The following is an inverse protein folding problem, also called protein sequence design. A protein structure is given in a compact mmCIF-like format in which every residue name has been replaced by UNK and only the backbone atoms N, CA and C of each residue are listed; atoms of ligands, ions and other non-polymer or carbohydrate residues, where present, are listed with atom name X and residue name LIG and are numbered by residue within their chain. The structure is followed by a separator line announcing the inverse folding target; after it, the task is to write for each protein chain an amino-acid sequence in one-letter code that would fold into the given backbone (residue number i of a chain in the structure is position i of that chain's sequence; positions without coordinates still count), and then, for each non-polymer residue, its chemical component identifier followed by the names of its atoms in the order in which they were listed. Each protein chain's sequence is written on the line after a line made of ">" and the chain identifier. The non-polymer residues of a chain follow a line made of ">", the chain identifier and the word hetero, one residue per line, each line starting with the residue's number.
data_IF_777257815659
#
_entry.id   IF_777257815659
#
_cell.length_a   1.000
_cell.length_b   1.000
_cell.length_c   1.000
_cell.angle_alpha   90.00
_cell.angle_beta   90.00
_cell.angle_gamma   90.00
#
_symmetry.space_group_name_H-M   'P 1'
#
loop_
_entity.id
_entity.type
_entity.pdbx_description
1 polymer ?
#
# COMPACT_ATOMS: atom_id res chain seq x y z
N UNK A 1 35.48 -44.97 4.67
CA UNK A 1 34.97 -43.86 4.67
C UNK A 1 33.92 -43.71 3.91
N UNK A 2 32.63 -43.47 4.51
CA UNK A 2 31.06 -43.34 3.25
C UNK A 2 31.07 -42.29 3.02
N UNK A 3 30.80 -42.50 1.66
CA UNK A 3 29.97 -41.70 1.03
C UNK A 3 28.36 -41.47 0.97
N UNK A 4 27.74 -40.05 1.84
CA UNK A 4 26.49 -40.18 1.82
C UNK A 4 26.34 -39.28 0.52
N UNK A 5 25.92 -40.13 -0.30
CA UNK A 5 24.58 -39.54 -1.43
C UNK A 5 23.35 -38.78 -0.72
N UNK A 6 22.53 -37.75 -1.17
CA UNK A 6 21.44 -37.27 -0.48
C UNK A 6 21.23 -36.66 -1.93
N UNK A 7 20.86 -37.64 -2.84
CA UNK A 7 19.90 -37.08 -3.92
C UNK A 7 17.96 -36.94 -3.47
N UNK A 8 18.12 -35.42 -3.10
CA UNK A 8 16.51 -35.10 -3.57
C UNK A 8 16.12 -33.80 -3.12
N UNK A 9 16.60 -32.61 -3.96
CA UNK A 9 16.44 -31.43 -3.73
C UNK A 9 15.96 -31.25 -5.50
N UNK A 10 14.77 -31.66 -5.63
CA UNK A 10 13.95 -30.70 -7.21
C UNK A 10 13.53 -29.55 -6.95
N UNK A 11 14.01 -28.90 -7.89
CA UNK A 11 13.48 -27.28 -7.49
C UNK A 11 11.51 -27.05 -8.21
N UNK A 12 11.49 -26.59 -6.99
CA UNK A 12 9.78 -26.35 -6.66
C UNK A 12 9.20 -25.51 -8.05
N UNK A 13 9.47 -26.18 -8.94
CA UNK A 13 8.44 -24.89 -10.11
C UNK A 13 7.57 -24.56 -10.03
N UNK A 14 6.88 -23.06 -9.53
CA UNK A 14 5.52 -23.28 -9.42
C UNK A 14 5.28 -22.40 -11.33
N UNK A 15 4.49 -23.77 -11.93
CA UNK A 15 3.78 -22.77 -12.97
C UNK A 15 2.41 -22.51 -12.58
N UNK A 16 2.48 -20.91 -13.01
CA UNK A 16 1.19 -20.76 -12.82
C UNK A 16 -0.18 -20.94 -13.99
N UNK A 17 -0.07 -21.40 -14.91
CA UNK A 17 -0.67 -21.84 -15.55
C UNK A 17 -1.22 -23.22 -16.04
N UNK A 18 -1.62 -24.11 -14.62
CA UNK A 18 -2.25 -25.49 -14.96
C UNK A 18 -3.25 -25.61 -13.89
N UNK A 19 -3.80 -24.80 -12.98
CA UNK A 19 -4.95 -24.45 -12.14
C UNK A 19 -6.37 -24.68 -12.91
N UNK A 20 -7.15 -25.21 -13.51
CA UNK A 20 -8.52 -24.85 -14.22
C UNK A 20 -9.32 -25.31 -13.64
N UNK A 21 -9.32 -25.45 -12.57
CA UNK A 21 -10.72 -25.67 -11.14
C UNK A 21 -10.91 -24.25 -10.27
N UNK A 22 -10.90 -22.96 -11.04
CA UNK A 22 -11.34 -22.15 -10.30
C UNK A 22 -12.45 -21.22 -11.01
N UNK A 23 -13.50 -21.77 -11.48
CA UNK A 23 -14.82 -21.00 -12.43
C UNK A 23 -15.65 -21.61 -11.92
N UNK A 24 -16.53 -21.67 -11.07
CA UNK A 24 -17.91 -22.15 -10.79
C UNK A 24 -18.70 -20.75 -10.47
N UNK A 25 -19.61 -20.30 -11.39
CA UNK A 25 -20.22 -19.16 -11.26
C UNK A 25 -21.64 -19.35 -10.06
N UNK A 26 -21.55 -18.57 -9.06
CA UNK A 26 -22.32 -18.79 -8.17
C UNK A 26 -23.56 -17.52 -8.59
N UNK A 27 -24.56 -18.18 -8.94
CA UNK A 27 -25.18 -17.13 -9.24
C UNK A 27 -26.34 -16.85 -8.13
N UNK A 28 -26.33 -15.39 -6.94
CA UNK A 28 -27.25 -14.98 -6.17
C UNK A 28 -28.50 -15.21 -6.83
N UNK A 29 -29.68 -15.32 -5.74
CA UNK A 29 -31.14 -15.18 -6.29
C UNK A 29 -31.43 -13.79 -6.32
N UNK A 30 -31.87 -13.09 -7.13
CA UNK A 30 -33.09 -11.69 -7.16
C UNK A 30 -33.86 -11.20 -6.10
N UNK A 31 -33.71 -10.90 -5.09
CA UNK A 31 -34.78 -10.39 -4.07
C UNK A 31 -35.50 -8.97 -5.22
N UNK A 32 -36.54 -9.67 -5.91
CA UNK A 32 -37.34 -8.66 -5.95
C UNK A 32 -38.46 -8.87 -5.05
N UNK A 33 -38.59 -8.58 -4.01
CA UNK A 33 -40.03 -8.37 -3.14
C UNK A 33 -40.50 -6.40 -3.25
N UNK A 34 -41.81 -6.96 -3.16
CA UNK A 34 -42.73 -5.77 -3.33
C UNK A 34 -42.37 -4.14 -2.77
N UNK A 35 -42.58 -3.52 -3.06
CA UNK A 35 -43.01 -1.99 -2.71
C UNK A 35 -43.59 -1.24 -3.82
N UNK A 36 -44.77 -1.75 -3.46
CA UNK A 36 -45.84 -1.28 -3.34
C UNK A 36 -47.45 -1.62 -2.41
N UNK A 37 -47.92 -0.27 -1.79
CA UNK A 37 -48.75 -0.29 -1.23
C UNK A 37 -48.63 -0.13 0.39
N UNK A 38 -48.28 1.02 0.69
CA UNK A 38 -49.04 1.51 1.84
C UNK A 38 -49.13 2.89 2.20
N UNK A 39 -50.31 3.19 1.87
CA UNK A 39 -51.40 3.94 1.77
C UNK A 39 -50.94 5.62 2.36
N UNK A 40 -51.16 6.45 1.85
CA UNK A 40 -51.48 7.85 2.30
C UNK A 40 -52.38 7.64 3.67
N UNK A 41 -52.56 8.12 4.80
CA UNK A 41 -52.62 9.05 5.41
C UNK A 41 -52.49 9.82 6.86
N UNK A 42 -52.83 10.99 6.97
CA UNK A 42 -52.30 11.40 8.34
C UNK A 42 -51.58 11.97 9.05
N UNK A 43 -51.43 13.30 8.32
CA UNK A 43 -51.08 14.71 9.71
C UNK A 43 -50.04 15.24 9.97
N UNK A 44 -49.64 16.21 9.45
CA UNK A 44 -48.77 17.34 10.24
C UNK A 44 -48.18 17.57 11.63
N UNK A 45 -47.23 16.62 12.36
CA UNK A 45 -46.56 17.07 13.80
C UNK A 45 -45.58 17.97 13.77
N UNK A 46 -45.99 19.38 13.68
CA UNK A 46 -44.71 19.60 13.71
C UNK A 46 -43.52 19.39 14.78
N UNK A 47 -42.28 19.05 14.17
CA UNK A 47 -41.33 18.61 14.83
C UNK A 47 -40.04 19.75 15.66
N UNK A 48 -40.69 19.85 15.94
CA UNK A 48 -39.62 20.64 17.53
C UNK A 48 -38.23 20.58 17.29
N UNK A 49 -37.38 21.63 16.64
CA UNK A 49 -36.12 20.89 16.52
C UNK A 49 -35.21 20.84 18.16
N UNK A 50 -34.82 18.99 17.79
CA UNK A 50 -33.88 18.48 19.06
C UNK A 50 -32.89 20.18 19.03
N UNK A 51 -32.11 20.43 19.62
CA UNK A 51 -30.73 20.93 19.47
C UNK A 51 -30.50 19.48 19.77
N UNK A 52 -29.09 19.43 18.54
CA UNK A 52 -28.30 18.57 18.21
C UNK A 52 -27.00 19.05 19.40
N UNK A 53 -26.92 18.23 19.88
CA UNK A 53 -25.88 18.19 21.44
C UNK A 53 -24.66 18.21 20.18
N UNK A 54 -23.16 19.05 20.82
CA UNK A 54 -21.97 18.56 20.15
C UNK A 54 -21.64 17.46 20.15
N UNK A 55 -21.38 17.10 19.14
CA UNK A 55 -20.47 15.98 19.11
C UNK A 55 -18.90 16.06 19.44
N UNK A 56 -18.76 15.45 20.75
CA UNK A 56 -17.26 15.97 20.61
C UNK A 56 -16.33 15.37 19.92
N UNK A 57 -15.65 16.37 19.19
CA UNK A 57 -14.48 16.31 18.32
C UNK A 57 -13.53 15.20 18.69
N UNK A 58 -13.53 14.09 17.79
CA UNK A 58 -12.40 12.89 17.99
C UNK A 58 -11.20 13.48 17.85
N UNK A 59 -10.30 13.25 18.44
CA UNK A 59 -8.68 14.01 17.72
C UNK A 59 -8.83 13.77 16.85
N UNK A 60 -8.06 14.48 16.26
CA UNK A 60 -7.60 14.26 14.18
C UNK A 60 -6.49 13.28 14.59
N UNK A 61 -6.21 12.39 13.47
CA UNK A 61 -5.80 10.79 13.70
C UNK A 61 -4.35 11.67 12.54
N UNK A 62 -3.01 11.38 13.05
CA UNK A 62 -2.24 11.80 12.12
C UNK A 62 -1.82 11.24 11.14
N UNK A 63 -1.18 10.89 10.19
CA UNK A 63 -0.61 9.79 9.12
C UNK A 63 0.61 9.79 8.92
N UNK A 64 1.21 8.21 9.50
CA UNK A 64 2.67 8.57 8.73
C UNK A 64 2.86 7.52 7.08
N UNK A 65 3.29 8.23 6.72
CA UNK A 65 3.26 7.93 4.92
C UNK A 65 4.83 7.39 5.19
N UNK A 66 5.11 5.90 5.18
CA UNK A 66 6.36 5.64 5.12
C UNK A 66 6.81 4.91 3.17
N UNK A 67 7.84 5.93 2.73
CA UNK A 67 8.30 5.63 1.58
C UNK A 67 9.53 5.38 1.14
N UNK A 68 9.94 4.10 0.42
CA UNK A 68 11.08 3.81 -0.13
C UNK A 68 11.57 3.74 -1.39
N UNK A 69 12.95 4.46 -1.11
CA UNK A 69 13.38 4.78 -2.89
C UNK A 69 14.90 3.92 -2.51
N UNK A 70 15.01 3.79 -3.86
CA UNK A 70 16.80 3.35 -4.46
C UNK A 70 16.40 3.57 -6.05
N UNK A 71 17.54 4.56 -6.56
CA UNK A 71 17.78 5.18 -7.76
C UNK A 71 16.74 5.85 -8.95
N UNK A 72 16.07 6.37 -8.53
CA UNK A 72 14.63 6.91 -8.98
C UNK A 72 14.74 8.35 -9.08
N UNK A 73 15.61 9.42 -9.30
CA UNK A 73 15.25 10.55 -8.74
C UNK A 73 14.39 11.63 -9.42
N UNK A 74 13.81 11.25 -10.60
CA UNK A 74 12.80 11.73 -11.14
C UNK A 74 11.55 11.15 -10.85
N UNK A 75 11.41 10.22 -10.60
CA UNK A 75 9.82 9.02 -9.90
C UNK A 75 9.88 9.43 -8.31
N UNK A 76 11.03 9.41 -7.78
CA UNK A 76 10.30 9.97 -6.21
C UNK A 76 10.32 10.97 -5.72
N UNK A 77 10.80 12.39 -6.70
CA UNK A 77 10.42 13.39 -6.74
C UNK A 77 8.70 13.48 -7.10
N UNK A 78 8.34 12.59 -7.75
CA UNK A 78 6.92 12.87 -8.05
C UNK A 78 6.09 12.49 -6.89
N UNK A 79 6.60 11.34 -6.89
CA UNK A 79 6.03 10.63 -5.11
C UNK A 79 5.93 11.40 -3.69
N UNK A 80 6.68 11.76 -3.87
CA UNK A 80 6.81 12.94 -2.36
C UNK A 80 6.11 14.21 -2.53
N UNK A 81 5.65 14.68 -4.05
CA UNK A 81 4.88 15.66 -4.40
C UNK A 81 3.57 15.14 -4.61
N UNK A 82 3.05 13.84 -4.64
CA UNK A 82 2.15 13.64 -4.37
C UNK A 82 1.33 13.07 -2.72
N UNK A 83 2.23 13.56 -2.43
CA UNK A 83 2.07 13.35 -0.56
C UNK A 83 2.03 14.43 0.11
N UNK A 84 3.12 15.83 -0.88
CA UNK A 84 2.90 17.20 -0.09
C UNK A 84 1.49 17.54 -0.67
N UNK A 85 1.02 17.13 -1.67
CA UNK A 85 -0.68 17.68 -2.07
C UNK A 85 -1.38 17.17 -1.54
N UNK A 86 -1.61 16.45 -0.38
CA UNK A 86 -2.79 16.13 -0.19
C UNK A 86 -3.85 16.72 0.72
N UNK A 87 -4.86 16.76 0.53
CA UNK A 87 -6.03 17.66 1.32
C UNK A 87 -5.75 18.04 2.99
N UNK A 88 -5.34 16.66 3.56
CA UNK A 88 -5.21 16.08 4.36
C UNK A 88 -4.13 17.07 5.61
N UNK A 89 -3.96 17.88 6.56
CA UNK A 89 -2.75 18.33 6.81
C UNK A 89 -1.72 18.31 8.04
N UNK A 90 -2.83 16.98 8.69
CA UNK A 90 -2.01 16.00 10.10
C UNK A 90 -0.73 14.56 9.27
N UNK A 91 0.00 14.68 8.47
CA UNK A 91 0.74 13.76 8.10
C UNK A 91 2.39 14.04 8.57
N UNK A 92 2.76 12.97 8.39
CA UNK A 92 4.35 12.86 7.93
C UNK A 92 4.66 12.19 6.68
N UNK A 93 5.77 12.36 6.32
CA UNK A 93 6.37 11.57 5.42
C UNK A 93 7.87 11.16 6.12
N UNK A 94 8.20 9.43 5.84
CA UNK A 94 9.43 9.41 6.44
C UNK A 94 9.78 8.72 5.26
N UNK A 95 10.78 8.81 4.38
CA UNK A 95 11.92 8.47 3.10
C UNK A 95 12.67 7.49 3.58
N UNK A 96 12.81 6.16 3.44
CA UNK A 96 13.91 5.48 3.34
C UNK A 96 14.54 5.39 2.25
N UNK A 97 16.02 6.07 1.72
CA UNK A 97 16.29 5.89 0.70
C UNK A 97 17.65 4.31 1.15
N UNK A 98 17.49 3.62 0.01
CA UNK A 98 18.09 2.10 0.58
C UNK A 98 19.75 2.68 0.01
N UNK A 99 20.10 3.76 0.03
CA UNK A 99 21.63 3.90 -0.26
C UNK A 99 21.40 4.21 -1.63
N UNK A 100 20.59 4.91 -2.10
CA UNK A 100 20.55 5.60 -3.68
C UNK A 100 22.20 6.63 -3.68
N UNK A 101 22.47 6.54 -5.65
CA UNK A 101 23.38 7.62 -6.18
C UNK A 101 23.14 9.06 -5.45
N UNK A 102 23.95 9.43 -5.93
CA UNK A 102 24.53 11.24 -5.43
C UNK A 102 23.30 11.83 -6.15
N UNK A 103 22.70 11.63 -7.16
CA UNK A 103 21.63 12.61 -7.73
C UNK A 103 20.34 12.60 -6.99
N UNK A 104 19.97 10.99 -6.73
CA UNK A 104 18.93 10.26 -5.77
C UNK A 104 19.04 11.29 -4.64
N UNK A 105 19.77 11.36 -3.90
CA UNK A 105 20.13 11.52 -2.18
C UNK A 105 20.30 12.73 -2.27
N UNK A 106 21.06 13.78 -3.50
CA UNK A 106 20.65 15.28 -3.51
C UNK A 106 19.65 16.20 -2.74
N UNK A 107 18.73 15.46 -4.40
CA UNK A 107 16.95 15.84 -4.73
C UNK A 107 16.52 15.21 -2.66
N UNK A 108 16.29 14.24 -2.46
CA UNK A 108 15.68 13.69 -0.90
C UNK A 108 16.35 14.94 0.17
N UNK A 109 17.93 15.47 0.20
CA UNK A 109 18.42 16.08 0.97
C UNK A 109 17.72 17.72 0.78
N UNK A 110 17.57 18.05 -0.57
CA UNK A 110 16.62 19.60 -0.60
C UNK A 110 15.42 19.48 -0.45
N UNK A 111 14.71 18.45 -0.43
CA UNK A 111 13.42 18.41 0.00
C UNK A 111 12.60 18.53 0.93
N UNK A 112 14.01 17.54 1.99
CA UNK A 112 13.77 17.74 3.33
C UNK A 112 14.60 19.06 4.05
N UNK A 113 15.10 19.75 3.54
CA UNK A 113 15.40 21.15 4.33
C UNK A 113 14.36 22.04 3.56
N UNK A 114 13.28 21.77 2.83
CA UNK A 114 12.00 22.54 2.25
C UNK A 114 11.07 22.28 3.25
N UNK A 115 10.69 21.20 3.72
CA UNK A 115 9.57 20.34 3.95
C UNK A 115 9.94 19.53 5.61
N UNK A 116 9.54 20.58 6.88
CA UNK A 116 9.87 19.87 8.20
C UNK A 116 9.11 18.47 8.49
N UNK A 117 7.83 18.32 7.73
CA UNK A 117 7.02 16.83 7.86
C UNK A 117 7.54 16.07 7.18
N UNK A 118 8.80 15.89 6.72
CA UNK A 118 9.51 15.08 5.80
C UNK A 118 10.71 14.79 6.96
N UNK A 119 10.64 13.46 6.59
CA UNK A 119 12.48 12.68 7.46
C UNK A 119 13.07 11.93 6.56
N UNK A 120 14.22 11.88 6.42
CA UNK A 120 14.91 11.03 5.62
C UNK A 120 15.80 10.07 6.69
N UNK A 121 15.85 8.84 6.03
CA UNK A 121 16.41 7.96 6.90
C UNK A 121 17.21 7.29 5.60
N UNK A 122 18.78 7.42 6.05
CA UNK A 122 20.02 6.78 4.77
C UNK A 122 19.90 4.69 5.47
N UNK A 123 19.89 3.78 4.48
CA UNK A 123 19.33 2.75 5.02
C UNK A 123 21.05 2.19 5.06
N UNK A 124 21.84 2.56 4.71
CA UNK A 124 23.51 2.46 4.18
C UNK A 124 23.95 0.94 4.00
N UNK A 125 22.96 0.59 3.34
CA UNK A 125 23.21 -1.17 2.86
C UNK A 125 24.43 -1.02 1.59
N UNK A 126 25.09 -1.59 1.69
CA UNK A 126 26.36 -1.87 0.59
C UNK A 126 25.69 -3.25 -0.65
N UNK A 127 26.49 -2.40 -1.25
CA UNK A 127 25.84 -3.08 -2.94
C UNK A 127 25.81 -4.69 -3.00
N UNK A 128 26.92 -5.39 -2.82
CA UNK A 128 27.22 -6.92 -2.11
C UNK A 128 26.22 -7.72 -1.00
N UNK A 129 25.67 -6.43 -0.46
CA UNK A 129 24.53 -6.79 0.74
C UNK A 129 22.93 -6.93 0.50
N UNK A 130 23.06 -6.19 -0.45
CA UNK A 130 21.49 -6.20 -1.22
C UNK A 130 21.00 -7.66 -1.27
N UNK A 131 21.26 -8.52 -1.86
CA UNK A 131 20.37 -9.64 -2.19
C UNK A 131 20.40 -10.68 -0.88
N UNK A 132 20.86 -10.10 0.51
CA UNK A 132 20.63 -10.96 1.45
C UNK A 132 19.42 -10.67 2.01
N UNK A 133 18.44 -8.96 1.93
CA UNK A 133 17.20 -9.51 2.21
C UNK A 133 16.18 -8.89 1.41
N UNK A 134 14.74 -8.83 1.86
CA UNK A 134 14.06 -7.65 0.00
C UNK A 134 13.92 -6.66 0.70
N UNK A 135 14.85 -5.63 0.32
CA UNK A 135 14.83 -4.84 0.37
C UNK A 135 14.12 -3.65 0.72
N UNK A 136 12.83 -3.61 -0.02
CA UNK A 136 11.63 -2.37 0.38
C UNK A 136 11.27 -2.89 2.08
N UNK A 137 11.54 -4.35 2.28
CA UNK A 137 10.65 -4.59 3.49
C UNK A 137 11.98 -4.36 5.10
N UNK A 138 13.45 -4.25 4.10
CA UNK A 138 13.74 -4.12 5.42
C UNK A 138 14.17 -2.19 6.03
N UNK A 139 14.12 -1.89 4.46
CA UNK A 139 13.77 -0.20 4.42
C UNK A 139 12.37 0.15 5.50
N UNK A 140 10.97 -0.41 5.28
CA UNK A 140 10.00 -0.41 5.80
C UNK A 140 10.23 -0.57 7.25
N UNK A 141 10.81 -1.52 7.54
CA UNK A 141 11.14 -1.92 9.36
C UNK A 141 12.41 -1.08 9.58
N UNK A 142 12.87 0.00 9.07
CA UNK A 142 13.86 1.10 9.86
C UNK A 142 13.40 2.07 9.96
N UNK A 143 12.24 1.92 9.24
CA UNK A 143 11.43 3.47 9.48
C UNK A 143 10.28 3.08 10.59
N UNK A 144 9.88 1.69 10.56
CA UNK A 144 9.10 1.69 12.23
C UNK A 144 9.26 2.22 13.26
N UNK A 145 9.82 2.28 14.12
CA UNK A 145 10.71 2.69 15.20
C UNK A 145 10.14 4.21 15.58
N UNK A 146 10.30 4.74 14.34
CA UNK A 146 9.81 6.20 14.37
C UNK A 146 8.91 7.15 13.74
N UNK A 147 7.82 6.28 13.18
CA UNK A 147 6.44 6.17 13.18
C UNK A 147 5.80 6.77 14.24
N UNK A 148 5.41 8.45 14.19
CA UNK A 148 4.20 8.77 15.05
C UNK A 148 3.40 9.19 15.24
N UNK A 149 2.59 8.65 13.73
CA UNK A 149 0.96 8.90 13.44
C UNK A 149 0.58 7.94 13.92
N UNK A 150 -1.35 7.74 14.16
CA UNK A 150 -1.63 7.19 14.90
C UNK A 150 -2.62 5.81 13.69
N UNK A 151 -2.08 6.44 12.63
CA UNK A 151 -2.16 5.52 11.32
C UNK A 151 -1.02 5.83 10.24
N UNK A 152 -1.16 4.51 9.87
CA UNK A 152 0.46 4.11 9.06
C UNK A 152 -0.05 3.60 7.52
N UNK A 153 0.87 4.39 6.72
CA UNK A 153 0.71 3.78 4.85
C UNK A 153 1.92 3.89 4.43
N UNK A 154 2.19 3.37 2.91
CA UNK A 154 3.34 2.87 2.64
C UNK A 154 2.79 3.22 0.85
N UNK A 155 4.38 3.40 0.33
CA UNK A 155 3.99 4.27 -1.27
C UNK A 155 5.61 3.64 -1.80
N UNK A 156 5.80 3.55 -2.88
CA UNK A 156 6.57 3.56 -3.24
C UNK A 156 7.42 4.53 -4.28
N UNK A 157 8.76 4.86 -4.65
CA UNK A 157 9.16 5.78 -5.66
C UNK A 157 8.37 5.96 -6.92
N UNK A 158 8.13 4.78 -7.10
CA UNK A 158 7.56 4.74 -8.96
C UNK A 158 5.75 5.15 -8.74
N UNK A 159 5.32 5.15 -7.79
CA UNK A 159 3.66 5.30 -7.42
C UNK A 159 3.08 6.84 -6.94
N UNK A 160 1.94 6.73 -7.01
CA UNK A 160 1.49 8.69 -6.32
C UNK A 160 0.27 8.49 -5.62
N UNK A 161 0.31 9.38 -4.89
CA UNK A 161 -1.48 9.34 -4.62
C UNK A 161 -1.57 10.26 -4.96
N UNK A 162 -3.56 10.36 -5.03
CA UNK A 162 -4.70 10.76 -5.53
C UNK A 162 -4.84 12.29 -4.34
N UNK A 163 -4.94 13.22 -4.18
CA UNK A 163 -4.71 14.01 -3.49
C UNK A 163 -5.90 13.86 -2.20
N UNK A 164 -6.99 13.75 -2.45
CA UNK A 164 -7.57 13.47 -1.47
C UNK A 164 -7.68 12.23 -0.51
N UNK A 165 -6.32 11.11 -1.06
CA UNK A 165 -6.69 10.20 -0.17
C UNK A 165 -6.36 10.03 1.19
N UNK A 166 -5.27 11.14 2.14
CA UNK A 166 -5.52 10.65 3.49
C UNK A 166 -6.61 11.20 3.92
N UNK A 167 -7.15 12.14 3.23
CA UNK A 167 -8.91 12.57 3.96
C UNK A 167 -9.62 11.72 3.81
N UNK A 168 -10.31 11.33 2.75
CA UNK A 168 -10.93 10.28 2.69
C UNK A 168 -10.80 8.66 3.75
N UNK A 169 -9.08 8.32 3.57
CA UNK A 169 -9.05 7.22 4.34
C UNK A 169 -9.30 7.27 5.91
N UNK A 170 -8.39 8.57 6.72
CA UNK A 170 -8.59 9.02 7.94
C UNK A 170 -10.05 9.08 8.29
N UNK A 171 -10.95 9.59 7.59
CA UNK A 171 -12.49 9.64 8.21
C UNK A 171 -12.82 8.68 8.03
N UNK A 172 -12.55 6.61 7.37
CA UNK A 172 -13.25 5.81 7.67
C UNK A 172 -12.72 5.39 8.89
N UNK A 173 -11.59 5.53 9.36
CA UNK A 173 -10.85 5.14 11.08
C UNK A 173 -11.59 5.98 11.80
N UNK A 174 -12.01 7.18 11.75
CA UNK A 174 -12.42 8.27 12.05
C UNK A 174 -14.04 7.70 13.00
N UNK A 175 -14.72 7.65 11.45
CA UNK A 175 -15.97 7.54 11.86
C UNK A 175 -15.97 5.68 12.35
N UNK A 176 -15.73 4.83 12.18
CA UNK A 176 -15.61 3.38 12.59
C UNK A 176 -14.03 3.21 13.44
N UNK A 177 -14.32 3.75 14.71
CA UNK A 177 -12.86 2.74 15.83
C UNK A 177 -12.41 1.75 15.73
N UNK A 178 -13.59 0.61 15.84
CA UNK A 178 -13.16 -0.82 15.13
C UNK A 178 -12.76 -1.15 14.29
N UNK A 179 -12.11 -0.37 13.07
CA UNK A 179 -11.79 -0.55 12.10
C UNK A 179 -10.49 -0.39 12.26
N UNK A 180 -9.31 -1.32 11.86
CA UNK A 180 -7.95 -1.43 12.04
C UNK A 180 -7.31 -1.23 10.53
N UNK A 181 -7.55 -1.91 9.22
CA UNK A 181 -7.41 -1.87 8.25
C UNK A 181 -8.23 -1.45 7.12
N UNK A 182 -7.81 -0.60 6.15
CA UNK A 182 -8.55 0.21 5.23
C UNK A 182 -8.12 -0.11 3.81
N UNK A 183 -8.60 -0.22 3.01
CA UNK A 183 -7.85 -0.12 1.41
C UNK A 183 -8.62 0.78 0.48
N UNK A 184 -7.76 1.33 -0.41
CA UNK A 184 -8.83 2.16 -1.54
C UNK A 184 -8.76 1.75 -3.36
N UNK A 185 -9.47 1.56 -3.97
CA UNK A 185 -9.03 1.36 -5.29
C UNK A 185 -7.46 1.72 -5.82
N UNK A 186 -7.14 1.26 -7.13
CA UNK A 186 -5.85 1.76 -7.48
C UNK A 186 -6.31 1.73 -9.11
N UNK A 187 -5.73 3.00 -9.55
CA UNK A 187 -5.79 2.86 -10.71
C UNK A 187 -4.32 2.69 -11.48
N UNK A 188 -4.26 1.21 -12.13
CA UNK A 188 -2.67 0.86 -12.87
C UNK A 188 -2.66 1.64 -14.14
N UNK A 189 -1.64 2.02 -14.25
CA UNK A 189 -1.20 2.66 -15.60
C UNK A 189 0.46 2.24 -16.07
N UNK A 190 0.37 1.46 -17.21
CA UNK A 190 1.65 0.65 -18.04
C UNK A 190 1.83 1.85 -19.13
N UNK A 191 3.20 2.26 -19.00
CA UNK A 191 4.13 2.81 -19.86
C UNK A 191 5.19 2.14 -20.57
N UNK A 192 5.23 2.53 -21.63
CA UNK A 192 6.28 1.85 -22.57
C UNK A 192 6.52 2.90 -23.64
N UNK A 193 8.29 3.48 -23.26
CA UNK A 193 8.88 4.14 -23.70
C UNK A 193 8.11 5.48 -23.47
N UNK A 194 7.78 5.86 -21.81
CA UNK A 194 7.34 6.92 -21.42
C UNK A 194 6.18 7.48 -22.05
N UNK A 195 5.34 6.39 -22.73
CA UNK A 195 4.06 6.45 -23.19
C UNK A 195 3.11 5.75 -22.40
N UNK A 196 1.66 6.06 -22.61
CA UNK A 196 0.57 5.55 -21.39
C UNK A 196 0.43 4.41 -22.65
N UNK A 197 0.32 3.12 -22.63
CA UNK A 197 0.11 2.23 -23.56
C UNK A 197 -1.32 1.74 -22.67
N UNK A 198 -1.69 1.51 -22.06
CA UNK A 198 -3.05 0.97 -20.86
C UNK A 198 -3.26 1.52 -19.57
N UNK A 199 -4.72 1.53 -19.21
CA UNK A 199 -4.84 2.04 -18.13
C UNK A 199 -6.39 1.20 -17.84
N UNK A 200 -6.03 1.28 -16.02
CA UNK A 200 -7.38 0.48 -16.12
C UNK A 200 -7.31 0.53 -14.37
N UNK A 201 -8.57 0.64 -13.86
CA UNK A 201 -8.90 0.00 -12.36
C UNK A 201 -9.07 -1.03 -11.75
N UNK A 202 -8.36 -1.30 -10.59
CA UNK A 202 -8.35 -2.34 -10.24
C UNK A 202 -9.49 -2.75 -8.69
N UNK A 203 -10.41 -3.71 -9.45
CA UNK A 203 -11.73 -3.82 -8.69
C UNK A 203 -11.26 -4.33 -7.16
N UNK A 204 -12.21 -3.42 -6.54
CA UNK A 204 -12.56 -3.92 -5.14
C UNK A 204 -12.86 -5.08 -4.24
N UNK A 205 -12.66 -6.09 -3.69
CA UNK A 205 -12.69 -7.11 -2.90
C UNK A 205 -13.48 -7.28 -2.03
N UNK A 206 -14.67 -6.60 -2.12
CA UNK A 206 -15.20 -6.16 -0.60
C UNK A 206 -14.52 -6.70 0.88
N UNK A 207 -15.38 -6.09 1.74
CA UNK A 207 -14.34 -6.85 3.38
C UNK A 207 -13.92 -7.89 2.97
N UNK A 208 -12.48 -8.42 3.57
CA UNK A 208 -11.85 -9.60 3.14
C UNK A 208 -10.86 -10.21 3.95
N UNK A 209 -10.77 -11.00 4.35
CA UNK A 209 -9.19 -11.65 4.71
C UNK A 209 -8.65 -12.38 3.82
N UNK A 210 -8.38 -12.28 2.49
CA UNK A 210 -8.04 -12.52 1.24
C UNK A 210 -7.48 -11.57 0.65
N UNK A 211 -6.55 -10.29 1.29
CA UNK A 211 -5.98 -9.30 0.17
C UNK A 211 -4.71 -9.43 -0.64
N UNK A 212 -4.03 -10.81 -0.13
CA UNK A 212 -2.76 -11.29 -1.50
C UNK A 212 -3.33 -11.41 -2.57
N UNK A 213 -2.54 -10.11 -3.59
CA UNK A 213 -2.66 -10.61 -4.94
C UNK A 213 -3.82 -9.87 -5.60
N UNK A 214 -4.31 -9.08 -4.67
CA UNK A 214 -6.03 -8.39 -5.07
C UNK A 214 -6.13 -7.14 -4.42
N UNK A 215 -5.15 -6.55 -3.15
CA UNK A 215 -4.57 -5.18 -2.59
C UNK A 215 -3.37 -5.30 -3.15
N UNK A 216 -2.54 -3.78 -3.40
CA UNK A 216 -1.35 -3.55 -3.64
C UNK A 216 -1.10 -3.36 -2.44
N UNK A 217 0.40 -3.10 -2.32
CA UNK A 217 1.39 -2.62 -1.31
C UNK A 217 1.05 -0.97 -0.97
N UNK A 218 0.93 0.11 -2.04
CA UNK A 218 0.45 1.37 -2.12
C UNK A 218 -1.02 1.84 -1.31
N UNK A 219 -2.14 0.74 -1.61
CA UNK A 219 -3.31 1.04 -1.62
C UNK A 219 -3.69 1.07 -0.16
N UNK A 220 -3.07 0.47 0.67
CA UNK A 220 -3.77 0.33 1.96
C UNK A 220 -3.13 1.46 3.49
N UNK A 221 -3.91 1.24 4.49
CA UNK A 221 -3.55 2.14 5.58
C UNK A 221 -4.30 1.36 6.65
N UNK A 222 -3.13 1.43 7.56
CA UNK A 222 -3.81 0.86 9.10
C UNK A 222 -3.36 1.36 10.31
N UNK A 223 -3.94 0.95 11.29
CA UNK A 223 -3.77 1.46 12.64
C UNK A 223 -2.24 1.18 12.93
N UNK A 224 -1.44 2.03 13.46
CA UNK A 224 -0.23 2.09 14.15
C UNK A 224 0.00 0.47 15.33
N UNK A 225 -1.06 0.77 16.11
CA UNK A 225 -1.43 -0.71 17.32
C UNK A 225 -1.43 -1.46 16.41
N UNK A 226 -1.51 -1.69 15.42
CA UNK A 226 -1.54 -3.27 14.24
C UNK A 226 -0.10 -3.66 14.54
N UNK A 227 0.55 -2.98 14.71
CA UNK A 227 2.16 -3.16 14.55
C UNK A 227 2.44 -3.61 16.21
N UNK A 228 2.17 -3.50 16.89
CA UNK A 228 2.28 -3.76 18.18
C UNK A 228 2.16 -5.46 18.66
N UNK A 229 1.17 -5.80 17.61
CA UNK A 229 1.07 -7.54 17.30
C UNK A 229 1.52 -7.94 16.12
N UNK A 230 1.71 -7.49 15.17
CA UNK A 230 1.95 -8.03 13.55
C UNK A 230 3.84 -8.06 13.80
N UNK A 231 4.67 -6.65 14.52
CA UNK A 231 5.53 -6.25 14.35
C UNK A 231 6.23 -5.81 12.72
N UNK A 232 7.19 -6.60 12.68
CA UNK A 232 8.21 -5.95 11.88
C UNK A 232 7.25 -6.62 10.47
N UNK A 233 7.67 -6.57 9.14
CA UNK A 233 8.02 -7.04 7.59
C UNK A 233 8.51 -7.96 7.66
N UNK A 234 8.21 -9.10 6.76
CA UNK A 234 9.57 -10.07 7.05
C UNK A 234 10.16 -10.14 5.49
N UNK A 235 11.83 -9.65 6.19
CA UNK A 235 12.28 -9.32 4.71
C UNK A 235 13.34 -10.07 4.45
N UNK A 236 12.88 -11.95 4.20
CA UNK A 236 13.76 -13.16 3.89
C UNK A 236 13.86 -12.73 2.21
N UNK A 237 14.77 -13.31 2.08
CA UNK A 237 15.34 -13.09 0.61
C UNK A 237 14.55 -13.60 -0.92
N UNK A 238 13.63 -14.47 0.05
CA UNK A 238 12.61 -15.06 -0.83
C UNK A 238 11.62 -14.68 -0.91
N UNK A 239 10.95 -13.17 -0.35
CA UNK A 239 9.88 -12.46 -0.46
C UNK A 239 10.10 -11.83 -1.65
N UNK A 240 11.30 -11.30 -1.90
CA UNK A 240 11.74 -10.33 -3.05
C UNK A 240 10.05 -9.96 -3.74
N UNK A 241 9.59 -10.85 -3.92
CA UNK A 241 8.04 -10.94 -5.30
C UNK A 241 6.86 -10.43 -4.42
N UNK A 242 6.64 -10.66 -3.06
CA UNK A 242 5.86 -11.05 -1.84
C UNK A 242 5.74 -10.51 -0.58
N UNK A 243 6.65 -9.39 -0.16
CA UNK A 243 6.76 -8.50 1.02
C UNK A 243 5.61 -8.18 1.20
N UNK A 244 4.76 -7.76 0.66
CA UNK A 244 3.55 -7.05 1.01
C UNK A 244 2.25 -8.17 1.27
N UNK A 245 2.06 -9.21 0.41
CA UNK A 245 1.60 -10.24 0.97
C UNK A 245 1.80 -11.17 1.86
N UNK A 246 3.01 -10.97 2.66
CA UNK A 246 3.77 -11.75 4.15
C UNK A 246 3.41 -10.86 4.89
N UNK A 247 3.50 -9.75 5.01
CA UNK A 247 2.57 -8.66 5.77
C UNK A 247 1.32 -8.76 5.74
N UNK A 248 0.77 -9.01 4.95
CA UNK A 248 -1.22 -8.93 5.08
C UNK A 248 -1.73 -10.31 5.59
N UNK A 249 -0.61 -11.21 5.04
CA UNK A 249 -0.79 -12.75 6.06
C UNK A 249 -0.89 -12.51 7.82
N UNK A 250 0.19 -11.86 8.18
CA UNK A 250 -0.12 -11.07 9.65
C UNK A 250 -1.19 -10.79 9.68
N UNK A 251 -1.16 -9.76 8.84
CA UNK A 251 -2.53 -8.24 9.56
C UNK A 251 -4.07 -9.33 9.63
N UNK A 252 -4.11 -10.32 8.44
CA UNK A 252 -5.35 -10.87 8.54
C UNK A 252 -6.10 -11.99 9.13
N UNK A 253 -4.69 -11.91 9.93
CA UNK A 253 -4.72 -13.15 11.55
C UNK A 253 -6.08 -12.68 12.54
N UNK A 254 -5.53 -11.38 12.44
CA UNK A 254 -6.83 -10.48 13.03
C UNK A 254 -7.92 -9.43 13.04
N UNK A 255 -7.33 -9.14 11.57
CA UNK A 255 -8.62 -7.77 10.91
C UNK A 255 -8.84 -8.56 9.96
N UNK A 256 -10.00 -7.86 9.49
CA UNK A 256 -10.37 -7.49 7.97
C UNK A 256 -9.81 -6.54 7.42
N UNK A 257 -9.60 -6.72 5.80
CA UNK A 257 -9.20 -5.32 4.93
C UNK A 257 -10.70 -4.59 4.71
N UNK A 258 -10.63 -3.55 5.10
CA UNK A 258 -12.32 -2.72 4.73
C UNK A 258 -12.15 -1.73 3.58
N UNK A 259 -12.40 -2.09 2.27
CA UNK A 259 -12.78 -1.19 1.05
C UNK A 259 -13.18 0.16 1.08
N UNK A 260 -12.28 0.97 0.69
CA UNK A 260 -13.00 2.55 0.45
C UNK A 260 -12.77 2.59 -0.95
N UNK A 261 -14.45 3.03 -1.29
CA UNK A 261 -14.95 3.12 -3.11
C UNK A 261 -14.62 4.22 -3.84
N UNK A 262 -13.13 4.47 -3.78
CA UNK A 262 -12.67 5.69 -4.37
C UNK A 262 -11.40 5.19 -4.99
N UNK A 263 -10.50 5.79 -5.64
CA UNK A 263 -9.29 5.86 -6.40
C UNK A 263 -8.10 6.22 -5.55
N UNK A 264 -7.45 5.23 -4.79
CA UNK A 264 -6.92 6.31 -3.47
C UNK A 264 -5.14 6.55 -4.12
N UNK A 265 -5.08 5.81 -5.41
CA UNK A 265 -2.87 5.79 -5.92
C UNK A 265 -3.26 5.04 -7.13
N UNK A 266 -2.30 5.59 -8.18
CA UNK A 266 -2.00 4.89 -9.06
C UNK A 266 -0.89 4.54 -8.89
N UNK A 267 -0.52 3.03 -9.63
CA UNK A 267 0.21 2.21 -9.68
C UNK A 267 0.70 2.16 -11.26
N UNK A 268 1.93 2.62 -11.19
CA UNK A 268 2.77 3.02 -12.73
C UNK A 268 4.25 1.41 -13.32
N UNK A 269 2.89 1.08 -13.83
CA UNK A 269 3.80 -0.22 -14.60
C UNK A 269 4.70 0.59 -15.77
N UNK A 270 6.48 0.46 -15.54
CA UNK A 270 7.14 0.39 -16.49
C UNK A 270 8.10 -0.35 -17.18
N UNK A 271 7.95 -0.42 -18.28
CA UNK A 271 8.89 -1.27 -19.03
C UNK A 271 9.92 -2.08 -19.02
N UNK A 272 10.96 -0.90 -17.85
CA UNK A 272 12.24 -1.04 -16.92
C UNK A 272 11.67 -1.28 -15.47
N UNK A 273 10.73 -1.33 -15.36
CA UNK A 273 10.42 -1.92 -13.46
C UNK A 273 10.85 -2.84 -12.48
N UNK A 274 11.15 -2.81 -11.78
CA UNK A 274 11.41 -3.99 -10.95
C UNK A 274 11.13 -5.08 -11.33
N UNK A 275 9.77 -5.02 -10.87
CA UNK A 275 8.96 -5.86 -11.43
C UNK A 275 8.80 -6.94 -13.16
N UNK A 276 8.94 -5.90 -14.09
CA UNK A 276 9.45 -6.56 -15.37
C UNK A 276 10.87 -6.77 -15.29
N UNK A 277 11.72 -6.88 -14.52
CA UNK A 277 13.49 -7.05 -14.42
C UNK A 277 12.75 -8.67 -13.61
N UNK A 278 12.29 -8.26 -13.19
CA UNK A 278 12.20 -9.87 -12.11
C UNK A 278 11.24 -10.92 -13.01
N UNK A 279 10.77 -10.13 -13.69
CA UNK A 279 9.96 -10.76 -14.97
C UNK A 279 10.71 -11.96 -16.11
N UNK A 280 11.42 -11.12 -16.46
CA UNK A 280 13.19 -11.32 -17.42
C UNK A 280 14.04 -11.89 -16.21
N UNK A 281 14.03 -12.17 -15.67
CA UNK A 281 15.16 -13.24 -14.67
C UNK A 281 16.06 -12.39 -14.29
N UNK A 282 16.05 -10.83 -14.59
CA UNK A 282 17.28 -10.11 -14.41
C UNK A 282 16.99 -9.59 -12.46
N UNK A 283 17.94 -9.29 -12.26
CA UNK A 283 18.34 -8.75 -10.41
C UNK A 283 17.43 -7.52 -10.47
N UNK A 284 16.78 -6.93 -9.59
CA UNK A 284 15.63 -6.31 -9.23
C UNK A 284 16.69 -4.72 -8.81
N UNK A 285 17.78 -4.92 -8.31
CA UNK A 285 18.61 -3.82 -8.11
C UNK A 285 19.81 -3.67 -9.11
N UNK A 286 20.18 -2.27 -9.70
CA UNK A 286 21.44 -2.32 -10.67
C UNK A 286 21.96 -0.46 -10.91
N UNK A 287 23.05 -0.67 -10.35
CA UNK A 287 23.59 0.81 -9.63
C UNK A 287 23.38 1.82 -11.12
N UNK A 288 23.14 1.06 -12.02
CA UNK A 288 23.16 2.38 -13.67
C UNK A 288 21.70 2.19 -14.04
N UNK A 289 20.94 1.81 -13.28
CA UNK A 289 19.39 2.07 -13.73
C UNK A 289 18.91 3.29 -13.30
N UNK A 290 19.65 4.37 -13.43
CA UNK A 290 19.10 5.97 -12.92
C UNK A 290 17.67 6.15 -13.53
N UNK A 291 16.41 6.25 -13.29
CA UNK A 291 15.33 6.80 -13.79
C UNK A 291 14.35 7.44 -13.60
#
# INVERSE_FOLDING_TARGET
>A
MGLIDNKDERPVNYNFKQDKRIYKIVQAPSIKGNLRKLNKASAAKSIKSDKMTPVKSRPTLKISCILTSYNRPIKVQQAIASVQKQTYPHWELIIVDDNSNAQTQNILKEIVEKDPRIKLIQSGVAQEDRSKTTRYATCINLALPVVSGELVTYLTDDDIYYKTRFEKMAEVFHQNPHIHVVYGKQKVVVFTNNRITRAFIRPLVGVTRFPMGKVDHNSFMHRKSCLNIVKNWDDHPSLWKAGDAAFFRKLVKHWDFHPLNIVTDEHRIHDKGVQRKLQRGAKPWNSEDAE
#
